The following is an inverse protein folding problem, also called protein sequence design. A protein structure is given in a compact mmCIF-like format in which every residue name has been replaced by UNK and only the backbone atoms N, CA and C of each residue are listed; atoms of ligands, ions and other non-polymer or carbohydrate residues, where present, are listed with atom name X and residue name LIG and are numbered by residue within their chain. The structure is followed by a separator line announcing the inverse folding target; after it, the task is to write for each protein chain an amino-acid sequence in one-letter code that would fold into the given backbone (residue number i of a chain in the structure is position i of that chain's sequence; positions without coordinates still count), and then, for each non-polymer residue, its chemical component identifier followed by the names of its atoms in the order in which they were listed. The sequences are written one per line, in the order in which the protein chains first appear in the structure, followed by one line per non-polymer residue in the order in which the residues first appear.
data_IF_006086019571
#
_entry.id   IF_006086019571
#
_cell.length_a   1.000
_cell.length_b   1.000
_cell.length_c   1.000
_cell.angle_alpha   90.00
_cell.angle_beta   90.00
_cell.angle_gamma   90.00
#
_symmetry.space_group_name_H-M   'P 1'
#
loop_
_entity.id
_entity.type
_entity.pdbx_description
1 polymer ?
#
# COMPACT_ATOMS: atom_id res chain seq x y z
N UNK A 1 -12.70 6.52 15.42
CA UNK A 1 -13.51 6.38 13.55
C UNK A 1 -15.00 7.20 13.56
N UNK A 2 -14.94 7.71 12.58
CA UNK A 2 -16.55 8.30 12.06
C UNK A 2 -17.39 8.00 10.91
N UNK A 3 -18.12 8.18 11.01
CA UNK A 3 -19.70 7.49 10.29
C UNK A 3 -19.68 7.18 8.91
N UNK A 4 -18.58 8.58 8.18
CA UNK A 4 -18.31 8.18 6.64
C UNK A 4 -17.17 7.19 6.62
N UNK A 5 -15.96 7.18 7.37
CA UNK A 5 -15.01 5.77 7.34
C UNK A 5 -15.47 4.37 7.41
N UNK A 6 -16.84 4.75 8.61
CA UNK A 6 -17.03 3.05 8.59
C UNK A 6 -18.37 2.49 7.31
N UNK A 7 -19.07 3.70 6.39
CA UNK A 7 -19.86 3.66 5.05
C UNK A 7 -18.79 2.95 4.04
N UNK A 8 -17.39 2.86 4.26
CA UNK A 8 -15.99 2.43 3.27
C UNK A 8 -16.16 1.06 3.38
N UNK A 9 -16.57 0.82 4.71
CA UNK A 9 -16.00 -0.32 5.55
C UNK A 9 -16.54 -1.36 4.09
N UNK A 10 -18.30 -1.50 3.71
CA UNK A 10 -18.60 -1.95 3.08
C UNK A 10 -18.42 -1.94 1.33
N UNK A 11 -18.03 -0.85 1.08
CA UNK A 11 -18.35 -0.34 -0.36
C UNK A 11 -16.46 0.53 -0.64
N UNK A 12 -16.02 -0.08 -1.00
CA UNK A 12 -14.58 0.49 -1.48
C UNK A 12 -14.77 1.37 -2.46
N UNK A 13 -14.19 2.49 -3.09
CA UNK A 13 -13.91 3.37 -3.68
C UNK A 13 -13.97 2.73 -5.21
N UNK A 14 -14.64 3.13 -6.54
CA UNK A 14 -14.23 2.66 -7.87
C UNK A 14 -13.14 3.28 -8.36
N UNK A 15 -12.57 1.87 -9.19
CA UNK A 15 -11.16 2.31 -9.41
C UNK A 15 -10.72 2.67 -10.86
N UNK A 16 -9.71 3.50 -10.62
CA UNK A 16 -9.65 4.63 -12.19
C UNK A 16 -8.89 3.83 -13.19
N UNK A 17 -8.10 3.89 -14.43
CA UNK A 17 -7.65 3.90 -15.24
C UNK A 17 -6.96 2.68 -16.14
N UNK A 18 -6.19 1.83 -14.42
CA UNK A 18 -5.98 0.44 -14.21
C UNK A 18 -7.43 -0.44 -14.83
N UNK A 19 -8.58 -0.28 -14.63
CA UNK A 19 -9.64 -1.44 -15.25
C UNK A 19 -9.53 -1.31 -16.31
N UNK A 20 -9.29 -0.23 -17.58
CA UNK A 20 -8.60 0.13 -18.69
C UNK A 20 -7.52 -0.45 -19.33
N UNK A 21 -6.46 -0.55 -19.19
CA UNK A 21 -5.37 -1.34 -18.95
C UNK A 21 -5.65 -2.70 -19.04
N UNK A 22 -5.83 -3.26 -17.68
CA UNK A 22 -6.53 -4.54 -17.60
C UNK A 22 -7.44 -5.18 -18.54
N UNK A 23 -8.79 -4.58 -18.84
CA UNK A 23 -9.66 -5.25 -20.39
C UNK A 23 -8.93 -4.94 -21.44
N UNK A 24 -8.24 -3.64 -22.03
CA UNK A 24 -7.27 -3.77 -22.84
C UNK A 24 -6.03 -5.35 -23.20
N UNK A 25 -5.07 -5.42 -21.88
CA UNK A 25 -4.72 -6.23 -22.29
C UNK A 25 -5.32 -7.70 -22.26
N UNK A 26 -6.37 -8.10 -21.30
CA UNK A 26 -6.45 -9.51 -21.55
C UNK A 26 -7.46 -9.57 -22.51
N UNK A 27 -7.89 -8.74 -23.56
CA UNK A 27 -8.88 -8.69 -24.87
C UNK A 27 -8.06 -8.89 -26.09
N UNK A 28 -6.98 -7.94 -25.84
CA UNK A 28 -5.82 -8.01 -26.82
C UNK A 28 -5.10 -9.20 -26.84
N UNK A 29 -4.84 -10.18 -26.09
CA UNK A 29 -4.17 -11.63 -25.30
C UNK A 29 -5.08 -12.52 -25.86
N UNK A 30 -6.44 -12.07 -25.57
CA UNK A 30 -7.31 -13.48 -25.82
C UNK A 30 -6.99 -15.01 -25.38
N UNK A 31 -6.67 -15.94 -26.29
CA UNK A 31 -6.32 -17.04 -25.52
C UNK A 31 -4.80 -17.16 -24.48
N UNK A 32 -3.50 -16.16 -25.41
CA UNK A 32 -2.58 -16.16 -24.90
C UNK A 32 -1.81 -14.92 -23.84
N UNK A 33 -2.99 -14.99 -22.94
CA UNK A 33 -2.96 -13.88 -21.65
C UNK A 33 -1.97 -14.60 -20.57
N UNK A 34 -0.82 -13.73 -20.44
CA UNK A 34 -0.07 -13.80 -19.53
C UNK A 34 -0.61 -13.74 -18.07
N UNK A 35 -0.74 -14.40 -17.19
CA UNK A 35 -1.12 -14.48 -15.91
C UNK A 35 0.08 -13.17 -14.82
N UNK A 36 1.25 -13.34 -15.24
CA UNK A 36 2.36 -12.51 -14.56
C UNK A 36 1.83 -11.10 -15.09
N UNK A 37 1.37 -10.71 -16.14
CA UNK A 37 1.23 -9.70 -16.88
C UNK A 37 -0.12 -8.69 -16.16
N UNK A 38 -1.26 -9.88 -15.92
CA UNK A 38 -2.35 -9.30 -15.12
C UNK A 38 -1.90 -9.14 -13.70
N UNK A 39 -1.15 -9.64 -13.19
CA UNK A 39 -1.01 -10.04 -11.58
C UNK A 39 -0.37 -8.50 -11.76
N UNK A 40 0.34 -7.82 -12.75
CA UNK A 40 1.41 -6.77 -12.35
C UNK A 40 0.47 -5.39 -12.67
N UNK A 41 -0.58 -5.97 -13.69
CA UNK A 41 -1.24 -4.39 -13.85
C UNK A 41 -2.48 -4.14 -12.44
N UNK A 42 -2.44 -5.06 -11.73
CA UNK A 42 -3.54 -5.46 -10.95
C UNK A 42 -2.14 -4.53 -9.19
N UNK A 43 -1.29 -5.45 -9.41
CA UNK A 43 -0.50 -4.55 -8.01
C UNK A 43 -0.17 -3.37 -7.87
N UNK A 44 -0.01 -2.74 -9.27
CA UNK A 44 0.28 -1.46 -9.15
C UNK A 44 -0.57 -0.34 -8.69
N UNK A 45 -2.07 -0.92 -8.36
CA UNK A 45 -3.33 -0.51 -8.00
C UNK A 45 -3.67 -0.74 -6.55
N UNK A 46 -3.33 0.31 -5.60
CA UNK A 46 -4.05 0.36 -4.68
C UNK A 46 -5.55 -0.28 -4.08
N UNK A 47 -6.39 0.43 -4.60
CA UNK A 47 -7.97 -0.06 -4.82
C UNK A 47 -8.43 -1.18 -5.17
N UNK A 48 -7.89 -1.51 -6.53
CA UNK A 48 -8.35 -2.63 -7.13
C UNK A 48 -7.48 -4.00 -6.07
N UNK A 49 -6.22 -3.93 -5.90
CA UNK A 49 -5.81 -4.71 -4.74
C UNK A 49 -6.23 -5.19 -3.43
N UNK A 50 -6.91 -3.79 -2.87
CA UNK A 50 -7.94 -4.14 -1.69
C UNK A 50 -8.89 -4.55 -1.76
N UNK A 51 -9.68 -4.71 -3.34
CA UNK A 51 -10.96 -5.19 -3.57
C UNK A 51 -10.77 -6.48 -3.54
N UNK A 52 -10.07 -6.58 -4.51
CA UNK A 52 -9.65 -8.51 -4.96
C UNK A 52 -9.15 -9.28 -4.01
N UNK A 53 -8.81 -8.58 -3.17
CA UNK A 53 -8.49 -9.57 -2.23
C UNK A 53 -9.14 -9.58 -0.99
N UNK A 54 -10.01 -8.65 -0.54
CA UNK A 54 -11.30 -8.36 0.03
C UNK A 54 -12.62 -9.79 -0.09
N UNK A 55 -12.57 -9.16 -2.07
CA UNK A 55 -13.51 -10.61 -2.30
C UNK A 55 -13.16 -11.82 -2.41
N UNK A 56 -11.46 -12.00 -2.49
CA UNK A 56 -11.37 -13.61 -2.11
C UNK A 56 -10.86 -14.13 -0.93
N UNK A 57 -11.59 -13.17 0.11
CA UNK A 57 -11.39 -13.27 1.54
C UNK A 57 -12.74 -13.94 1.78
N UNK A 58 -13.56 -13.38 0.95
CA UNK A 58 -14.78 -13.20 1.63
C UNK A 58 -15.62 -15.06 2.07
N UNK A 59 -16.77 -14.68 2.39
CA UNK A 59 -16.74 -16.65 3.18
C UNK A 59 -17.52 -17.12 2.11
N UNK A 60 -17.97 -16.45 0.61
CA UNK A 60 -18.20 -16.41 -0.48
C UNK A 60 -17.10 -17.89 -1.16
N UNK A 61 -16.06 -17.95 -0.92
CA UNK A 61 -15.34 -18.42 -1.69
C UNK A 61 -14.57 -19.39 -0.63
N UNK A 62 -14.89 -19.23 0.66
CA UNK A 62 -14.36 -20.32 0.94
C UNK A 62 -12.66 -20.66 2.09
N UNK A 63 -11.75 -19.15 1.56
CA UNK A 63 -10.46 -19.36 1.68
C UNK A 63 -9.98 -18.32 2.76
N UNK A 64 -11.27 -17.42 3.48
CA UNK A 64 -11.11 -16.81 4.41
C UNK A 64 -9.71 -16.83 5.54
N UNK A 65 -8.83 -15.46 5.46
CA UNK A 65 -7.88 -15.30 6.07
C UNK A 65 -6.52 -15.83 5.75
N UNK A 66 -7.01 -16.64 3.89
CA UNK A 66 -6.09 -17.72 3.48
C UNK A 66 -5.10 -16.49 2.46
N UNK A 67 -6.09 -15.86 1.35
CA UNK A 67 -5.51 -15.26 0.61
C UNK A 67 -5.11 -14.16 0.65
N UNK A 68 -3.39 -13.77 0.43
CA UNK A 68 -2.61 -12.83 0.83
C UNK A 68 -1.87 -12.13 -0.14
N UNK A 69 -1.95 -12.62 -1.70
CA UNK A 69 -1.21 -12.49 -2.98
C UNK A 69 -2.49 -12.12 -4.29
N UNK A 70 -1.97 -11.31 -5.05
CA UNK A 70 -2.43 -10.73 -5.99
C UNK A 70 -2.58 -12.42 -7.26
N UNK A 71 -1.73 -12.87 -6.89
CA UNK A 71 -1.37 -14.30 -7.75
C UNK A 71 -2.53 -15.69 -7.61
N UNK A 72 -2.66 -15.86 -5.90
CA UNK A 72 -3.82 -16.34 -5.29
C UNK A 72 -5.14 -15.78 -5.99
N UNK A 73 -5.08 -14.64 -5.48
CA UNK A 73 -6.18 -14.21 -6.10
C UNK A 73 -6.44 -14.26 -8.08
N UNK A 74 -6.00 -14.18 -8.78
CA UNK A 74 -6.09 -14.93 -9.86
C UNK A 74 -6.68 -15.82 -10.49
N UNK A 75 -5.93 -16.82 -9.47
CA UNK A 75 -5.83 -18.26 -9.59
C UNK A 75 -7.14 -18.72 -8.85
N UNK A 76 -7.39 -18.30 -8.05
CA UNK A 76 -8.91 -18.45 -7.25
C UNK A 76 -10.12 -17.60 -7.72
N UNK A 77 -9.80 -16.48 -8.68
CA UNK A 77 -11.16 -16.51 -9.28
C UNK A 77 -10.87 -16.20 -10.90
N UNK A 78 -9.73 -16.89 -11.22
CA UNK A 78 -9.50 -16.45 -12.89
C UNK A 78 -9.26 -15.34 -13.48
N UNK A 79 -8.76 -14.94 -14.53
CA UNK A 79 -8.45 -14.21 -15.21
C UNK A 79 -9.89 -13.40 -15.41
N UNK A 80 -10.80 -13.53 -16.19
CA UNK A 80 -12.00 -13.60 -16.70
C UNK A 80 -12.97 -12.62 -15.99
N UNK A 81 -13.42 -13.57 -14.41
CA UNK A 81 -13.85 -12.75 -13.24
C UNK A 81 -13.20 -11.50 -12.93
N UNK A 82 -11.40 -11.25 -12.64
CA UNK A 82 -11.11 -10.54 -12.45
C UNK A 82 -11.40 -9.44 -13.22
N UNK A 83 -11.09 -9.02 -14.31
CA UNK A 83 -11.66 -8.25 -15.28
C UNK A 83 -13.34 -8.06 -15.28
N UNK A 84 -14.04 -8.54 -15.35
CA UNK A 84 -15.04 -8.48 -14.94
C UNK A 84 -15.91 -7.42 -13.51
N UNK A 85 -15.13 -8.08 -12.37
CA UNK A 85 -15.15 -7.30 -11.13
C UNK A 85 -14.17 -6.07 -11.50
N UNK A 86 -12.92 -5.80 -12.12
CA UNK A 86 -12.47 -4.75 -12.14
C UNK A 86 -13.69 -3.64 -12.96
N UNK A 87 -14.00 -4.34 -14.02
CA UNK A 87 -15.18 -3.45 -15.03
C UNK A 87 -16.39 -2.65 -14.33
N UNK A 88 -17.28 -3.98 -13.17
CA UNK A 88 -17.91 -3.58 -12.51
C UNK A 88 -18.02 -2.66 -11.53
N UNK A 89 -17.07 -2.80 -10.83
CA UNK A 89 -16.66 -1.43 -9.79
C UNK A 89 -16.41 0.37 -9.88
N UNK A 90 -15.54 -0.15 -11.28
CA UNK A 90 -15.28 1.49 -12.21
C UNK A 90 -16.34 2.01 -12.54
N UNK A 91 -17.99 0.80 -12.97
CA UNK A 91 -19.31 1.35 -13.06
C UNK A 91 -20.18 2.14 -11.86
N UNK A 92 -19.64 1.55 -11.06
CA UNK A 92 -20.50 1.91 -9.54
C UNK A 92 -20.48 3.55 -9.50
N UNK A 93 -20.17 4.62 -10.00
CA UNK A 93 -20.25 6.24 -10.14
C UNK A 93 -20.66 6.70 -8.57
N UNK A 94 -19.79 7.37 -8.71
CA UNK A 94 -19.96 9.04 -7.60
C UNK A 94 -18.57 9.20 -7.11
N UNK A 95 -17.56 8.24 -7.16
CA UNK A 95 -16.19 8.87 -6.38
C UNK A 95 -15.48 8.83 -7.68
N UNK A 96 -14.31 9.93 -7.14
CA UNK A 96 -13.09 10.12 -7.82
C UNK A 96 -11.67 10.07 -6.91
N UNK A 97 -11.01 8.98 -7.39
CA UNK A 97 -9.83 9.01 -6.45
C UNK A 97 -9.26 10.73 -7.09
N UNK A 98 -8.86 11.26 -5.24
CA UNK A 98 -8.59 12.66 -5.13
C UNK A 98 -7.55 12.58 -3.45
N UNK A 99 -6.21 12.76 -4.02
CA UNK A 99 -5.37 12.63 -2.47
C UNK A 99 -5.01 14.51 -2.50
N UNK A 100 -5.96 14.72 -3.00
CA UNK A 100 -5.69 16.53 -2.80
C UNK A 100 -5.55 17.56 -1.20
N UNK A 101 -6.65 16.56 -0.48
CA UNK A 101 -6.68 16.87 1.10
C UNK A 101 -5.56 16.74 1.56
N UNK A 102 -4.31 15.59 0.86
CA UNK A 102 -3.35 15.95 1.67
C UNK A 102 -2.21 16.58 0.88
N UNK A 103 -2.76 17.68 0.23
CA UNK A 103 -1.80 18.35 -0.56
C UNK A 103 -1.34 17.64 -1.50
N UNK A 104 -1.22 16.35 -2.33
CA UNK A 104 -0.91 15.85 -3.49
C UNK A 104 -1.35 15.82 -4.20
N UNK A 105 -0.57 15.54 -6.00
CA UNK A 105 -1.22 15.25 -6.71
C UNK A 105 -1.28 13.85 -7.16
N UNK A 106 -2.84 13.57 -7.83
CA UNK A 106 -3.21 12.01 -7.61
C UNK A 106 -2.43 11.47 -8.40
N UNK A 107 -2.29 11.72 -9.57
CA UNK A 107 -1.39 11.45 -10.80
C UNK A 107 -0.16 10.58 -10.52
N UNK A 108 0.74 11.24 -10.12
CA UNK A 108 2.00 11.34 -8.92
C UNK A 108 1.67 10.18 -8.03
N UNK A 109 1.22 10.55 -6.85
CA UNK A 109 0.70 9.29 -5.81
C UNK A 109 0.29 8.28 -6.58
N UNK A 110 -0.58 8.12 -7.88
CA UNK A 110 -0.42 6.62 -7.92
C UNK A 110 0.83 5.98 -9.16
N UNK A 111 1.63 7.06 -9.76
CA UNK A 111 2.44 7.09 -10.28
C UNK A 111 3.69 6.26 -9.36
N UNK A 112 3.65 6.74 -7.69
CA UNK A 112 4.57 6.60 -6.83
C UNK A 112 4.21 5.09 -6.11
N UNK A 113 3.01 4.53 -6.28
CA UNK A 113 2.32 3.95 -5.61
C UNK A 113 3.13 2.47 -6.42
N UNK A 114 3.08 2.62 -7.93
CA UNK A 114 3.36 1.78 -9.17
C UNK A 114 5.07 1.48 -8.67
N UNK A 115 5.90 2.71 -8.80
CA UNK A 115 6.95 2.53 -8.81
C UNK A 115 7.31 1.64 -7.18
N UNK A 116 6.48 1.91 -6.05
CA UNK A 116 6.67 1.26 -5.26
C UNK A 116 6.13 -0.29 -5.11
N UNK A 117 5.43 -0.58 -5.86
CA UNK A 117 5.19 -2.30 -6.00
C UNK A 117 5.93 -2.78 -6.64
N UNK A 118 6.75 -2.02 -7.86
CA UNK A 118 7.90 -2.61 -9.01
C UNK A 118 9.02 -3.08 -7.89
N UNK A 119 9.53 -2.18 -7.22
CA UNK A 119 10.84 -1.41 -6.06
C UNK A 119 10.19 -3.09 -4.75
N UNK A 120 9.49 -3.48 -4.47
CA UNK A 120 8.86 -4.48 -3.55
C UNK A 120 9.29 -5.18 -4.34
N UNK A 121 8.98 -5.96 -5.77
CA UNK A 121 9.59 -7.00 -6.46
C UNK A 121 10.82 -7.06 -7.05
N UNK A 122 11.36 -5.99 -6.91
CA UNK A 122 12.70 -5.95 -7.77
C UNK A 122 13.76 -5.91 -6.30
N UNK A 123 13.17 -5.80 -5.15
CA UNK A 123 14.46 -5.78 -4.42
C UNK A 123 14.53 -7.46 -3.34
N UNK A 124 13.33 -7.73 -3.36
CA UNK A 124 12.69 -8.97 -2.38
C UNK A 124 12.57 -10.29 -3.35
N UNK A 125 12.78 -10.31 -4.26
CA UNK A 125 11.64 -11.41 -5.59
C UNK A 125 13.43 -12.78 -5.50
N UNK A 126 14.22 -12.21 -5.32
CA UNK A 126 15.53 -13.36 -5.75
C UNK A 126 16.11 -13.39 -4.56
N UNK A 127 15.44 -12.75 -3.27
CA UNK A 127 16.37 -13.04 -1.92
C UNK A 127 14.86 -13.87 -0.90
N UNK A 128 13.69 -13.52 -1.42
CA UNK A 128 12.54 -14.10 -0.58
C UNK A 128 11.51 -13.86 -1.54
N UNK A 129 11.06 -14.92 -2.69
CA UNK A 129 10.01 -14.90 -3.59
C UNK A 129 8.59 -14.53 -3.10
N UNK A 130 8.44 -15.24 -1.83
CA UNK A 130 7.12 -15.64 -0.93
C UNK A 130 7.11 -14.11 -0.29
N UNK A 131 7.97 -13.86 0.38
CA UNK A 131 7.84 -12.31 1.53
C UNK A 131 7.35 -11.50 -0.31
N UNK A 132 8.15 -10.92 -0.90
CA UNK A 132 7.83 -10.01 -2.14
C UNK A 132 6.62 -10.00 -2.38
N UNK A 133 6.05 -11.04 -2.56
CA UNK A 133 4.31 -11.24 -3.02
C UNK A 133 3.69 -10.89 -2.31
N UNK A 134 3.49 -11.12 -1.06
CA UNK A 134 3.03 -10.81 0.14
C UNK A 134 3.27 -9.47 0.44
N UNK A 135 4.25 -8.90 0.40
CA UNK A 135 4.26 -7.51 0.64
C UNK A 135 4.02 -6.03 -0.17
N UNK A 136 4.12 -6.58 -1.43
CA UNK A 136 3.40 -5.72 -2.36
C UNK A 136 1.89 -5.75 -2.27
N UNK A 137 0.97 -6.40 -1.49
CA UNK A 137 -0.37 -6.30 -0.93
C UNK A 137 -0.08 -4.85 0.24
N UNK A 138 0.95 -5.47 0.96
CA UNK A 138 1.14 -5.03 2.22
C UNK A 138 1.07 -3.03 2.07
N UNK A 139 2.16 -2.66 1.10
CA UNK A 139 2.66 -1.77 0.91
C UNK A 139 1.51 -0.64 -0.54
N UNK A 140 0.79 -1.77 -1.14
CA UNK A 140 -0.73 -0.82 -1.79
C UNK A 140 -1.51 -0.91 -0.71
N UNK A 141 -2.26 -1.50 0.20
CA UNK A 141 -3.17 -1.82 1.54
C UNK A 141 -2.42 -0.11 2.67
N UNK A 142 -0.99 -0.12 3.06
CA UNK A 142 -1.33 1.11 3.46
C UNK A 142 -1.22 2.70 2.33
N UNK A 143 -1.13 2.67 1.65
CA UNK A 143 -1.46 3.45 0.38
C UNK A 143 -2.73 3.98 0.44
N UNK A 144 -3.55 2.56 0.44
CA UNK A 144 -5.46 2.88 0.62
C UNK A 144 -5.91 3.84 1.77
N UNK A 145 -5.38 3.77 2.58
CA UNK A 145 -5.39 4.52 4.18
C UNK A 145 -5.47 6.31 3.33
N UNK A 146 -4.62 6.86 3.07
CA UNK A 146 -4.67 8.59 2.31
C UNK A 146 -5.96 8.20 1.51
N UNK A 147 -6.04 7.10 0.71
CA UNK A 147 -7.55 7.72 -0.38
C UNK A 147 -8.56 7.06 0.34
N UNK A 148 -8.54 6.82 1.44
CA UNK A 148 -9.92 6.50 2.07
C UNK A 148 -10.38 7.49 3.46
N UNK A 149 -9.47 8.33 4.00
CA UNK A 149 -8.97 9.44 4.35
C UNK A 149 -9.29 10.76 3.33
N UNK A 150 -9.23 10.82 2.59
CA UNK A 150 -9.21 12.06 1.11
C UNK A 150 -10.33 11.95 1.06
N UNK A 151 -11.36 10.50 0.70
CA UNK A 151 -12.92 10.78 0.91
C UNK A 151 -13.66 11.05 1.81
N UNK A 152 -13.15 10.76 2.69
CA UNK A 152 -13.91 11.12 3.71
C UNK A 152 -14.10 12.44 4.71
N UNK A 153 -12.85 13.01 4.27
CA UNK A 153 -12.56 14.51 4.10
C UNK A 153 -13.21 15.63 3.26
N UNK A 154 -13.53 14.83 1.79
CA UNK A 154 -14.52 15.70 0.85
C UNK A 154 -15.31 15.31 1.43
N UNK A 155 -16.03 14.76 1.63
CA UNK A 155 -17.52 14.02 2.29
C UNK A 155 -18.10 14.76 3.09
N UNK A 156 -17.18 15.32 4.20
CA UNK A 156 -17.35 15.68 5.46
C UNK A 156 -17.26 17.23 4.95
N UNK A 157 -16.74 17.62 4.03
CA UNK A 157 -16.13 19.09 3.64
C UNK A 157 -15.14 19.38 4.10
N UNK A 158 -14.51 18.97 4.81
CA UNK A 158 -13.23 19.29 6.07
C UNK A 158 -11.82 19.39 4.89
N UNK A 159 -12.00 18.76 3.96
CA UNK A 159 -10.69 18.56 2.58
C UNK A 159 -10.05 19.89 2.93
N UNK A 160 -10.09 21.14 2.90
CA UNK A 160 -9.62 22.24 2.81
C UNK A 160 -8.90 22.81 4.48
N UNK A 161 -9.64 22.69 5.41
CA UNK A 161 -8.97 22.63 6.55
C UNK A 161 -8.08 22.11 7.02
N UNK A 162 -8.14 20.71 6.90
CA UNK A 162 -7.44 19.66 7.26
C UNK A 162 -5.65 19.75 5.90
N UNK A 163 -5.82 20.58 4.95
CA UNK A 163 -4.92 20.51 4.38
C UNK A 163 -4.47 21.79 4.82
N UNK A 164 -4.90 22.84 5.36
CA UNK A 164 -4.22 23.92 5.77
C UNK A 164 -3.72 23.73 7.26
N UNK A 165 -3.81 22.58 8.28
CA UNK A 165 -3.27 22.04 9.28
C UNK A 165 -2.43 21.31 8.66
N UNK A 166 -1.94 20.77 7.36
CA UNK A 166 -0.96 19.99 7.59
C UNK A 166 0.09 21.42 6.78
N UNK A 167 -0.20 22.09 5.91
CA UNK A 167 0.82 22.88 5.69
C UNK A 167 1.40 23.68 6.96
N UNK A 168 0.55 24.26 7.58
CA UNK A 168 0.72 25.15 9.32
C UNK A 168 1.75 23.96 10.05
N UNK A 169 1.54 22.37 9.90
CA UNK A 169 3.02 21.82 10.52
C UNK A 169 3.75 20.89 9.75
N UNK A 170 4.21 21.98 8.61
CA UNK A 170 5.24 21.33 7.34
C UNK A 170 5.00 19.85 7.08
N UNK A 171 3.41 19.59 7.01
CA UNK A 171 2.91 17.83 6.57
C UNK A 171 4.20 17.12 7.46
N UNK A 172 3.96 17.16 8.88
CA UNK A 172 4.52 16.55 9.91
C UNK A 172 3.44 16.38 10.53
N UNK A 173 3.54 15.22 11.17
CA UNK A 173 2.73 14.65 12.80
C UNK A 173 1.03 14.38 11.96
N UNK A 174 1.16 13.54 10.77
CA UNK A 174 0.11 13.24 9.31
C UNK A 174 -1.23 12.80 10.79
N UNK A 175 -0.45 11.92 11.39
CA UNK A 175 -1.84 10.84 12.30
C UNK A 175 -2.34 11.72 13.68
N UNK A 176 -1.34 12.84 14.16
CA UNK A 176 -2.02 13.37 14.62
C UNK A 176 -3.40 14.30 14.03
N UNK A 177 -2.99 14.67 13.00
CA UNK A 177 -3.74 15.53 12.10
C UNK A 177 -5.17 14.63 11.61
N UNK A 178 -5.13 13.32 11.27
CA UNK A 178 -6.19 12.88 11.16
C UNK A 178 -6.96 12.51 12.30
N UNK A 179 -6.51 12.06 13.14
CA UNK A 179 -7.42 11.87 14.78
C UNK A 179 -8.19 12.96 15.19
N UNK A 180 -7.86 14.22 14.66
CA UNK A 180 -8.17 15.38 15.20
C UNK A 180 -9.56 15.53 14.22
N UNK A 181 -9.28 15.00 12.67
CA UNK A 181 -10.66 15.03 11.89
C UNK A 181 -11.44 14.07 11.76
N UNK A 182 -10.84 12.90 12.31
CA UNK A 182 -11.27 11.33 11.54
C UNK A 182 -11.46 10.93 12.58
N UNK A 183 -11.26 11.22 14.05
CA UNK A 183 -11.73 10.74 15.59
C UNK A 183 -10.67 8.90 15.57
N UNK A 184 -9.85 9.10 14.17
CA UNK A 184 -8.85 7.91 13.97
C UNK A 184 -7.52 8.43 13.41
N UNK A 185 -6.61 7.73 13.05
CA UNK A 185 -5.53 7.66 12.13
C UNK A 185 -5.76 6.39 11.10
N UNK A 186 -5.14 6.75 9.77
CA UNK A 186 -4.88 5.83 8.95
C UNK A 186 -4.67 4.38 9.35
N UNK A 187 -3.42 4.19 9.71
CA UNK A 187 -2.91 3.01 10.07
C UNK A 187 -3.49 2.56 11.09
N UNK A 188 -4.46 2.65 12.07
CA UNK A 188 -4.79 1.92 13.13
C UNK A 188 -6.75 1.46 12.41
N UNK A 189 -7.02 3.03 12.01
CA UNK A 189 -8.22 2.32 10.88
C UNK A 189 -7.78 1.41 9.17
N UNK A 190 -6.53 1.23 8.93
CA UNK A 190 -6.57 0.36 8.12
C UNK A 190 -6.22 -1.48 8.98
N UNK A 191 -5.75 -1.44 10.17
CA UNK A 191 -5.33 -2.87 10.73
C UNK A 191 -7.01 -2.94 11.22
N UNK A 192 -7.81 -2.30 11.54
CA UNK A 192 -9.50 -2.88 11.49
C UNK A 192 -10.47 -3.22 10.55
N UNK A 193 -9.76 -2.43 9.49
CA UNK A 193 -10.49 -2.20 7.89
C UNK A 193 -9.95 -4.20 7.72
N UNK A 194 -8.71 -4.55 8.10
CA UNK A 194 -8.22 -5.55 7.01
C UNK A 194 -8.85 -6.64 7.90
N UNK A 195 -8.85 -6.57 9.08
CA UNK A 195 -8.98 -7.68 10.10
C UNK A 195 -10.93 -7.90 9.50
N UNK A 196 -11.39 -6.79 9.69
CA UNK A 196 -13.09 -6.69 9.55
C UNK A 196 -13.37 -7.64 7.74
N UNK A 197 -12.01 -6.97 6.96
CA UNK A 197 -12.56 -7.90 5.81
C UNK A 197 -11.75 -9.07 5.61
N UNK A 198 -11.05 -9.90 6.90
CA UNK A 198 -10.73 -11.14 6.96
C UNK A 198 -9.52 -12.05 6.23
N UNK A 199 -8.86 -10.44 5.88
CA UNK A 199 -7.38 -10.60 5.79
C UNK A 199 -6.23 -11.76 6.28
N UNK A 200 -5.38 -12.05 5.61
CA UNK A 200 -4.28 -12.84 5.70
C UNK A 200 -3.78 -12.26 7.45
N UNK A 201 -3.71 -12.87 8.38
CA UNK A 201 -3.28 -12.46 9.82
C UNK A 201 -1.37 -11.71 9.41
N UNK A 202 -0.43 -12.51 8.50
CA UNK A 202 1.05 -11.37 8.05
C UNK A 202 0.58 -10.03 7.44
N UNK A 203 -0.56 -10.17 6.61
CA UNK A 203 -0.72 -8.88 6.16
C UNK A 203 -1.57 -7.96 6.88
N UNK A 204 -2.15 -8.48 8.22
CA UNK A 204 -2.34 -7.30 8.98
C UNK A 204 -1.17 -6.74 9.74
N UNK A 205 -0.16 -7.83 10.08
CA UNK A 205 0.45 -7.64 11.78
C UNK A 205 1.90 -6.71 10.29
N UNK A 206 2.04 -6.95 9.48
CA UNK A 206 3.23 -6.05 9.24
C UNK A 206 2.62 -4.86 8.84
N UNK A 207 1.23 -4.39 8.58
CA UNK A 207 1.18 -2.96 8.57
C UNK A 207 0.59 -2.78 10.03
N UNK A 208 -0.11 -3.33 11.12
CA UNK A 208 -0.03 -2.81 12.23
C UNK A 208 1.25 -2.67 12.57
N UNK A 209 2.44 -3.31 12.67
CA UNK A 209 3.66 -3.15 13.44
C UNK A 209 4.27 -2.19 12.69
N UNK A 210 4.52 -1.59 11.73
CA UNK A 210 5.04 -0.92 10.61
C UNK A 210 5.93 0.29 11.29
N UNK A 211 5.26 0.89 12.21
CA UNK A 211 5.92 1.97 12.89
C UNK A 211 6.71 1.60 14.16
N UNK A 212 6.89 -0.04 14.36
CA UNK A 212 7.82 -0.40 15.41
C UNK A 212 8.09 -1.93 15.07
N UNK A 213 8.07 -2.32 14.19
CA UNK A 213 8.78 -3.66 13.27
C UNK A 213 9.57 -4.84 14.14
N UNK A 214 10.13 -4.52 15.20
CA UNK A 214 11.04 -4.77 16.39
C UNK A 214 9.34 -5.82 17.00
N UNK A 215 8.27 -5.23 17.45
CA UNK A 215 7.59 -5.46 18.48
C UNK A 215 6.29 -6.70 17.57
N UNK A 216 6.69 -6.78 16.26
CA UNK A 216 5.63 -7.80 15.64
C UNK A 216 6.39 -9.33 16.01
N UNK A 217 5.15 -10.02 15.64
CA UNK A 217 5.48 -11.73 15.64
C UNK A 217 6.59 -11.97 14.99
N UNK A 218 7.23 -12.92 15.22
CA UNK A 218 8.41 -13.84 14.49
C UNK A 218 8.21 -14.06 12.77
N UNK A 219 6.86 -14.77 12.94
CA UNK A 219 6.45 -15.00 11.47
C UNK A 219 6.16 -13.72 10.58
N UNK A 220 5.51 -12.20 11.35
CA UNK A 220 5.67 -11.24 10.84
C UNK A 220 6.61 -10.38 10.90
N UNK A 221 7.68 -10.55 11.20
CA UNK A 221 8.70 -9.21 11.58
C UNK A 221 9.68 -9.16 10.48
N UNK A 222 10.11 -10.17 9.56
CA UNK A 222 10.64 -9.96 9.06
C UNK A 222 9.98 -8.80 7.27
N UNK A 223 8.37 -9.24 7.26
CA UNK A 223 7.58 -8.81 6.47
C UNK A 223 7.28 -6.94 7.25
N UNK A 224 7.08 -6.30 8.42
CA UNK A 224 7.24 -5.73 8.49
C UNK A 224 8.08 -4.98 9.17
N UNK A 225 9.54 -4.85 9.25
CA UNK A 225 10.73 -4.37 8.74
C UNK A 225 10.81 -4.00 7.47
N UNK A 226 10.66 -5.09 6.68
CA UNK A 226 10.64 -4.77 4.78
C UNK A 226 9.72 -3.53 4.70
N UNK A 227 8.74 -3.76 5.24
CA UNK A 227 7.30 -2.22 5.05
C UNK A 227 7.48 -1.23 5.66
N UNK A 228 7.99 -1.20 6.63
CA UNK A 228 8.54 0.14 7.68
C UNK A 228 9.98 0.80 6.46
N UNK A 229 10.72 -0.17 5.79
CA UNK A 229 11.89 0.17 4.95
C UNK A 229 11.44 0.46 3.11
N UNK A 230 10.61 0.13 2.90
CA UNK A 230 9.70 0.33 1.56
C UNK A 230 9.02 2.22 2.10
N UNK A 231 8.35 2.24 3.42
CA UNK A 231 7.88 3.53 3.52
C UNK A 231 8.44 4.54 3.28
N UNK A 232 9.63 4.48 4.48
CA UNK A 232 10.82 5.64 4.52
C UNK A 232 11.46 5.86 2.61
N UNK A 233 11.29 5.10 1.84
CA UNK A 233 11.69 5.34 0.50
C UNK A 233 10.42 5.72 -0.68
N UNK A 234 8.94 5.34 -0.24
CA UNK A 234 8.01 6.04 -1.19
C UNK A 234 6.89 6.45 -0.28
N UNK A 235 7.16 7.31 1.19
CA UNK A 235 6.01 8.10 1.94
C UNK A 235 6.03 9.70 1.11
N UNK A 236 4.49 9.88 0.68
CA UNK A 236 4.39 10.86 0.17
C UNK A 236 5.18 12.13 0.06
N UNK A 237 5.50 12.42 1.42
CA UNK A 237 6.18 13.70 1.91
C UNK A 237 7.70 14.09 1.47
N UNK A 238 8.25 12.93 2.36
CA UNK A 238 9.63 12.87 2.37
C UNK A 238 10.21 11.33 1.95
N UNK A 239 9.42 10.77 1.17
CA UNK A 239 10.50 9.29 0.32
C UNK A 239 11.58 9.41 0.10
N UNK A 240 12.29 9.02 0.15
CA UNK A 240 13.45 8.76 -0.62
C UNK A 240 14.61 9.87 0.14
N UNK A 241 13.92 10.95 0.99
CA UNK A 241 15.00 12.03 1.74
C UNK A 241 16.17 11.55 2.19
N UNK A 242 17.11 12.27 2.31
CA UNK A 242 18.22 11.61 3.22
C UNK A 242 18.27 11.49 4.51
N UNK A 243 16.97 12.06 5.50
CA UNK A 243 16.61 11.77 6.76
C UNK A 243 15.90 9.92 6.82
N UNK A 244 14.69 9.99 5.61
CA UNK A 244 14.54 8.93 5.37
C UNK A 244 15.47 7.69 5.01
N UNK A 245 16.21 8.04 3.93
CA UNK A 245 17.40 7.19 3.45
C UNK A 245 17.91 6.63 4.81
N UNK A 246 18.49 7.32 6.02
CA UNK A 246 19.53 7.06 7.50
C UNK A 246 18.74 6.14 7.70
N UNK A 247 17.23 6.48 7.99
CA UNK A 247 16.04 5.92 8.99
C UNK A 247 15.84 4.18 8.48
N UNK A 248 16.22 3.95 6.84
CA UNK A 248 16.04 2.58 6.42
C UNK A 248 17.04 2.14 6.28
N UNK A 249 18.12 2.83 6.78
CA UNK A 249 19.39 1.96 7.07
C UNK A 249 19.55 1.38 8.37
N UNK A 250 19.17 2.33 9.10
CA UNK A 250 19.10 2.15 10.86
C UNK A 250 18.13 0.72 11.00
N UNK A 251 16.77 0.66 10.08
CA UNK A 251 15.56 -0.07 10.53
C UNK A 251 16.53 -1.40 9.63
N UNK A 252 17.23 -1.32 8.50
CA UNK A 252 17.95 -2.71 8.38
C UNK A 252 18.49 -3.34 9.19
N UNK A 253 19.67 -2.15 9.68
CA UNK A 253 20.67 -2.31 10.81
C UNK A 253 20.09 -3.12 12.23
N UNK A 254 18.76 -2.43 12.95
CA UNK A 254 18.05 -3.01 13.89
C UNK A 254 17.30 -4.81 13.52
N UNK A 255 16.64 -4.94 12.32
CA UNK A 255 16.52 -5.84 11.57
C UNK A 255 17.77 -6.72 12.23
N UNK A 256 18.92 -6.74 11.55
CA UNK A 256 20.04 -7.22 11.90
C UNK A 256 20.42 -8.16 13.35
N UNK A 257 20.03 -7.32 13.96
CA UNK A 257 20.33 -7.21 15.38
C UNK A 257 19.14 -8.07 16.13
N UNK A 258 18.00 -8.01 15.74
CA UNK A 258 16.62 -8.89 16.24
C UNK A 258 16.64 -10.30 15.38
N UNK A 259 17.86 -10.71 14.65
CA UNK A 259 18.01 -11.84 13.98
C UNK A 259 17.29 -12.11 12.30
N UNK A 260 16.84 -10.92 12.19
CA UNK A 260 16.01 -10.75 10.82
C UNK A 260 17.35 -10.22 9.12
N UNK A 261 17.61 -11.37 9.13
CA UNK A 261 18.41 -10.78 7.93
C UNK A 261 17.94 -10.52 6.23
N UNK A 262 18.85 -9.30 5.99
CA UNK A 262 18.60 -8.54 4.75
C UNK A 262 20.08 -8.52 4.03
N UNK A 263 19.81 -8.53 2.36
CA UNK A 263 21.05 -8.47 1.93
C UNK A 263 21.37 -6.40 1.74
N UNK A 264 22.43 -6.39 2.68
CA UNK A 264 22.21 -4.72 2.42
C UNK A 264 22.53 -4.34 0.57
N UNK A 265 23.85 -4.86 0.42
CA UNK A 265 23.77 -5.42 -1.05
C UNK A 265 23.12 -5.08 -2.29
N UNK A 266 22.32 -5.90 -1.69
CA UNK A 266 21.10 -5.93 -2.89
C UNK A 266 20.05 -4.73 -2.80
N UNK A 267 19.54 -4.38 -1.63
CA UNK A 267 19.16 -3.13 -1.34
C UNK A 267 19.77 -2.00 -1.93
N UNK A 268 21.04 -1.47 -1.41
CA UNK A 268 22.04 -0.68 -2.14
C UNK A 268 22.02 -1.23 -3.69
N UNK A 269 21.94 -1.90 -4.73
CA UNK A 269 21.63 -2.24 -5.80
C UNK A 269 20.50 -1.90 -6.62
N UNK A 270 19.28 -2.16 -5.98
CA UNK A 270 17.96 -2.08 -6.39
C UNK A 270 17.77 -0.56 -6.03
N UNK A 271 17.97 0.24 -5.54
CA UNK A 271 17.44 1.59 -5.14
C UNK A 271 17.87 2.39 -6.21
N UNK A 272 16.41 3.51 -6.18
CA UNK A 272 16.85 4.88 -7.14
C UNK A 272 17.97 5.48 -7.15
N UNK A 273 18.75 5.68 -8.53
CA UNK A 273 20.09 6.33 -8.41
C UNK A 273 19.94 8.16 -7.11
N UNK A 274 18.81 8.60 -7.10
CA UNK A 274 18.96 9.72 -5.99
C UNK A 274 18.59 9.10 -4.93
N UNK A 275 18.12 8.11 -4.37
CA UNK A 275 17.98 7.77 -2.78
C UNK A 275 19.39 7.45 -2.65
N UNK A 276 19.69 6.71 -3.88
CA UNK A 276 21.45 6.12 -4.02
C UNK A 276 22.34 7.19 -3.18
N UNK A 277 22.14 7.97 -3.85
CA UNK A 277 23.09 9.40 -3.41
C UNK A 277 22.73 9.92 -2.03
N UNK A 278 21.45 9.96 -1.75
CA UNK A 278 21.15 10.63 0.03
C UNK A 278 21.51 9.47 0.88
N UNK A 279 21.49 7.71 0.49
CA UNK A 279 22.36 7.49 1.80
C UNK A 279 23.49 7.31 2.01
N UNK A 280 24.24 8.04 1.32
CA UNK A 280 25.95 8.57 1.58
C UNK A 280 25.61 9.95 1.89
N UNK A 281 24.69 10.57 1.81
CA UNK A 281 24.74 12.17 2.48
C UNK A 281 24.67 12.10 3.84
N UNK A 282 25.59 12.57 4.53
CA UNK A 282 25.89 12.89 5.67
C UNK A 282 24.34 13.97 6.56
N UNK A 283 23.74 13.47 7.69
CA UNK A 283 22.61 13.93 7.76
C UNK A 283 23.35 15.79 8.67
N UNK A 284 22.90 17.03 8.06
CA UNK A 284 22.92 17.98 8.38
C UNK A 284 22.83 17.66 10.33
N UNK A 285 24.25 18.48 11.11
CA UNK A 285 24.07 18.88 11.92
C UNK A 285 23.10 19.57 12.51
N UNK A 286 22.14 19.51 12.92
CA UNK A 286 21.21 21.00 13.32
C UNK A 286 21.85 21.17 14.65
#
# INVERSE_FOLDING_TARGET
MNDVLLKTIDNLPPLPTTVVKLRDYVDSAGADVDVSKVVNIIQEDPLLTAELLRLANSPFYGFSREIATIQQVVSLLGINNVKNIAIANSLRNSFTVDVSPYGLDTNEFLGTCAKEANFVSDWLSEEDKKLSQMLVPCAMLLRLGIILFSNSLRVLGKDKEFLQMLKENNFKNISLIEEEFCNEDSLSFLAFLLDHWKFDRFIIECVSYMTSPHSAHDNAKKGAYALAVINCLFEPYQGGSVENMHKAQELLNEAQEQGVSFSFARFEEKLPPEMKANLNTPLAQD
#
